data_IF_972268236864
#
_entry.id   IF_972268236864
#
_cell.length_a   1.000
_cell.length_b   1.000
_cell.length_c   1.000
_cell.angle_alpha   90.00
_cell.angle_beta   90.00
_cell.angle_gamma   90.00
#
_symmetry.space_group_name_H-M   'P 1'
#
loop_
_entity.id
_entity.type
_entity.pdbx_description
1 polymer ?
#
# COMPACT_ATOMS: atom_id res chain seq x y z
N UNK A 1 3.55 28.37 -36.82
CA UNK A 1 4.84 27.64 -36.67
C UNK A 1 5.32 26.64 -36.69
N UNK A 2 5.64 25.53 -38.06
CA UNK A 2 4.88 25.41 -38.91
C UNK A 2 4.62 23.53 -39.03
N UNK A 3 3.66 23.51 -40.23
CA UNK A 3 3.58 22.52 -40.89
C UNK A 3 4.62 21.96 -41.58
N UNK A 4 4.92 20.12 -42.04
CA UNK A 4 5.16 20.04 -43.30
C UNK A 4 5.08 18.76 -43.25
N UNK A 5 3.88 17.88 -43.95
CA UNK A 5 3.46 17.61 -44.70
C UNK A 5 4.41 17.12 -46.30
N UNK A 6 4.89 16.33 -46.56
CA UNK A 6 5.40 15.93 -47.84
C UNK A 6 4.61 14.68 -48.75
N UNK A 7 3.70 14.47 -49.58
CA UNK A 7 3.23 13.14 -50.36
C UNK A 7 3.11 13.39 -51.60
N UNK A 8 3.84 13.15 -52.43
CA UNK A 8 3.54 12.55 -54.06
C UNK A 8 4.86 12.34 -54.86
N UNK A 9 4.85 11.05 -55.26
CA UNK A 9 4.25 10.50 -56.66
C UNK A 9 4.74 11.18 -57.79
N UNK A 10 5.08 11.22 -59.35
CA UNK A 10 5.33 9.13 -59.70
C UNK A 10 5.83 9.04 -60.82
N UNK A 11 6.23 8.00 -61.28
CA UNK A 11 5.98 7.76 -62.84
C UNK A 11 7.41 7.97 -64.12
N UNK A 12 7.96 7.06 -64.69
CA UNK A 12 8.34 6.60 -66.00
C UNK A 12 8.09 5.61 -66.40
N UNK A 13 7.51 5.49 -67.65
CA UNK A 13 7.49 4.65 -68.55
C UNK A 13 8.21 4.37 -69.56
N UNK A 14 8.05 3.35 -70.18
CA UNK A 14 8.92 2.93 -71.55
C UNK A 14 9.12 1.64 -71.90
N UNK A 15 8.61 1.39 -72.77
CA UNK A 15 9.01 0.55 -73.74
C UNK A 15 9.52 -1.10 -73.58
N UNK A 16 8.18 -1.71 -74.24
CA UNK A 16 8.71 -3.09 -75.17
C UNK A 16 9.81 -3.67 -75.55
N UNK A 17 10.22 -4.65 -75.42
CA UNK A 17 10.99 -5.69 -76.53
C UNK A 17 10.15 -7.05 -75.79
N UNK A 18 10.07 -8.27 -77.17
CA UNK A 18 9.29 -8.96 -77.17
C UNK A 18 10.46 -10.52 -78.30
N UNK A 19 9.95 -11.95 -77.48
CA UNK A 19 10.64 -13.16 -77.89
C UNK A 19 12.18 -13.58 -77.92
N UNK A 20 12.31 -14.27 -77.32
CA UNK A 20 12.09 -16.07 -78.08
C UNK A 20 12.28 -17.12 -76.69
N UNK A 21 11.68 -18.14 -76.51
CA UNK A 21 12.12 -19.41 -76.09
C UNK A 21 13.31 -19.92 -75.56
N UNK A 22 13.27 -20.65 -74.21
CA UNK A 22 13.72 -21.83 -74.49
C UNK A 22 14.08 -22.41 -72.76
N UNK A 23 13.34 -23.89 -72.93
CA UNK A 23 13.09 -24.75 -71.91
C UNK A 23 14.57 -24.63 -70.83
N UNK A 24 14.03 -23.97 -69.64
CA UNK A 24 15.32 -25.06 -68.21
C UNK A 24 14.51 -25.03 -67.09
N UNK A 25 13.29 -26.07 -67.41
CA UNK A 25 12.72 -26.41 -65.29
C UNK A 25 13.78 -26.89 -64.69
N UNK A 26 14.53 -25.75 -63.65
CA UNK A 26 15.41 -26.18 -63.35
C UNK A 26 14.59 -26.15 -61.72
N UNK A 27 14.90 -26.94 -61.05
CA UNK A 27 14.39 -27.56 -59.50
C UNK A 27 14.58 -26.68 -58.52
N UNK A 28 13.11 -25.78 -58.79
CA UNK A 28 12.84 -25.19 -57.19
C UNK A 28 12.40 -26.34 -56.35
N UNK A 29 12.97 -27.59 -55.72
CA UNK A 29 12.21 -28.14 -54.61
C UNK A 29 12.34 -26.67 -53.69
N UNK A 30 10.85 -26.95 -53.28
CA UNK A 30 10.37 -26.55 -52.22
C UNK A 30 10.94 -26.93 -50.69
N UNK A 31 12.27 -26.17 -50.23
CA UNK A 31 12.84 -26.46 -48.95
C UNK A 31 11.78 -25.68 -48.18
N UNK A 32 11.05 -26.70 -47.74
CA UNK A 32 9.84 -25.88 -46.54
C UNK A 32 10.55 -24.81 -45.92
N UNK A 33 10.13 -23.30 -45.75
CA UNK A 33 11.23 -22.72 -44.93
C UNK A 33 10.37 -22.45 -43.64
N UNK A 34 9.11 -23.64 -43.43
CA UNK A 34 8.35 -23.24 -42.58
C UNK A 34 9.60 -23.76 -40.89
N UNK A 35 10.32 -24.52 -41.26
CA UNK A 35 11.18 -24.72 -39.88
C UNK A 35 12.23 -23.35 -39.09
N UNK A 36 12.12 -22.50 -40.48
CA UNK A 36 13.14 -21.39 -39.82
C UNK A 36 12.61 -20.21 -39.34
N UNK A 37 11.16 -20.40 -40.12
CA UNK A 37 10.14 -19.19 -39.24
C UNK A 37 9.22 -19.90 -38.22
N UNK A 38 9.46 -20.86 -37.97
CA UNK A 38 8.97 -21.69 -36.43
C UNK A 38 10.33 -20.92 -35.27
N UNK A 39 11.24 -21.41 -35.67
CA UNK A 39 12.03 -21.41 -34.82
C UNK A 39 12.33 -19.62 -34.47
N UNK A 40 12.56 -18.89 -35.85
CA UNK A 40 12.17 -17.13 -35.40
C UNK A 40 11.73 -16.51 -34.77
N UNK A 41 9.54 -17.57 -34.97
CA UNK A 41 9.14 -17.02 -33.95
C UNK A 41 8.93 -17.43 -32.77
N UNK A 42 9.31 -18.65 -32.49
CA UNK A 42 10.05 -19.58 -31.23
C UNK A 42 10.64 -18.39 -30.25
N UNK A 43 12.25 -17.66 -30.78
CA UNK A 43 13.04 -16.67 -30.35
C UNK A 43 12.46 -15.79 -29.92
N UNK A 44 11.51 -14.92 -30.81
CA UNK A 44 10.58 -13.99 -30.59
C UNK A 44 9.80 -14.02 -29.13
N UNK A 45 9.04 -15.26 -29.72
CA UNK A 45 8.30 -15.81 -28.04
C UNK A 45 8.71 -15.33 -26.92
N UNK A 46 10.00 -16.45 -27.27
CA UNK A 46 10.96 -15.86 -25.72
C UNK A 46 11.30 -14.77 -25.33
N UNK A 47 11.90 -14.15 -26.39
CA UNK A 47 11.88 -12.78 -25.81
C UNK A 47 10.95 -11.77 -25.35
N UNK A 48 10.12 -12.19 -26.18
CA UNK A 48 8.74 -10.89 -25.33
C UNK A 48 8.36 -11.86 -24.37
N UNK A 49 8.29 -13.06 -23.98
CA UNK A 49 8.39 -13.69 -22.30
C UNK A 49 9.04 -13.35 -21.27
N UNK A 50 10.11 -12.56 -21.81
CA UNK A 50 11.69 -12.71 -20.97
C UNK A 50 11.41 -11.21 -20.26
N UNK A 51 10.74 -10.88 -21.39
CA UNK A 51 10.59 -8.71 -21.31
C UNK A 51 9.38 -8.87 -20.45
N UNK A 52 8.79 -9.32 -20.47
CA UNK A 52 7.26 -9.07 -19.48
C UNK A 52 7.59 -9.35 -18.29
N UNK A 53 8.21 -10.83 -18.26
CA UNK A 53 8.82 -11.24 -16.60
C UNK A 53 9.84 -10.17 -16.31
N UNK A 54 10.53 -9.37 -17.06
CA UNK A 54 11.21 -8.45 -16.15
C UNK A 54 10.66 -7.11 -16.11
N UNK A 55 9.41 -6.80 -16.50
CA UNK A 55 8.73 -5.70 -15.90
C UNK A 55 7.31 -6.29 -15.39
N UNK A 56 7.05 -7.40 -15.31
CA UNK A 56 6.40 -8.11 -13.78
C UNK A 56 7.18 -7.71 -12.55
N UNK A 57 8.19 -8.22 -12.54
CA UNK A 57 9.43 -7.91 -11.34
C UNK A 57 9.27 -6.77 -11.26
N UNK A 58 10.07 -5.98 -11.68
CA UNK A 58 10.18 -4.05 -11.54
C UNK A 58 8.28 -3.51 -11.44
N UNK A 59 7.28 -4.00 -11.88
CA UNK A 59 6.26 -3.84 -11.21
C UNK A 59 6.06 -4.21 -9.86
N UNK A 60 5.87 -5.41 -9.29
CA UNK A 60 5.97 -6.11 -8.26
C UNK A 60 6.99 -5.26 -7.16
N UNK A 61 8.08 -4.68 -7.66
CA UNK A 61 9.05 -3.83 -6.57
C UNK A 61 8.23 -2.79 -6.01
N UNK A 62 7.86 -1.91 -7.36
CA UNK A 62 7.51 -0.86 -7.06
C UNK A 62 6.05 -1.15 -6.41
N UNK A 63 5.12 -1.70 -6.35
CA UNK A 63 4.04 -2.15 -5.28
C UNK A 63 4.42 -2.84 -3.69
N UNK A 64 5.23 -2.83 -4.00
CA UNK A 64 5.98 -3.53 -2.38
C UNK A 64 6.92 -2.05 -1.47
N UNK A 65 7.39 -1.31 -2.68
CA UNK A 65 7.50 -0.04 -2.10
C UNK A 65 6.27 1.23 -1.60
N UNK A 66 5.42 1.11 -2.57
CA UNK A 66 4.48 1.69 -2.24
C UNK A 66 3.71 1.04 -1.19
N UNK A 67 3.44 -0.08 -1.19
CA UNK A 67 3.05 -0.47 0.51
C UNK A 67 3.64 -0.04 1.92
N UNK A 68 5.34 -0.04 1.60
CA UNK A 68 6.14 0.09 2.36
C UNK A 68 5.64 1.84 2.83
N UNK A 69 5.49 2.68 1.88
CA UNK A 69 5.09 4.13 1.88
C UNK A 69 4.19 4.12 2.32
N UNK A 70 2.99 3.67 2.16
CA UNK A 70 1.84 3.71 2.85
C UNK A 70 1.55 3.29 4.34
N UNK A 71 2.33 2.49 4.53
CA UNK A 71 2.53 1.86 5.82
C UNK A 71 3.31 2.63 6.88
N UNK A 72 4.19 3.78 6.09
CA UNK A 72 4.82 4.91 7.03
C UNK A 72 3.92 5.83 6.90
N UNK A 73 3.01 5.98 6.63
CA UNK A 73 1.78 7.02 7.15
C UNK A 73 1.03 6.15 8.14
N UNK A 74 0.43 7.39 9.16
CA UNK A 74 -0.56 6.80 10.28
C UNK A 74 -1.74 6.20 9.92
N UNK A 75 -2.75 6.49 9.33
CA UNK A 75 -3.70 5.65 8.45
C UNK A 75 -3.11 3.86 7.78
N UNK A 76 -2.08 4.09 7.15
CA UNK A 76 -1.73 3.11 6.53
C UNK A 76 -1.51 1.82 7.02
N UNK A 77 -0.31 2.74 8.14
CA UNK A 77 0.62 1.88 9.05
C UNK A 77 -0.79 0.88 10.12
N UNK A 78 -1.67 1.48 10.74
CA UNK A 78 -3.12 1.00 11.68
C UNK A 78 -3.81 0.08 10.69
N UNK A 79 -3.91 0.17 9.37
CA UNK A 79 -4.60 -0.74 8.54
C UNK A 79 -3.63 -2.00 7.92
N UNK A 80 -2.76 -1.77 7.70
CA UNK A 80 -1.36 -2.49 8.02
C UNK A 80 -1.60 -3.68 8.63
N UNK A 81 -1.43 -2.84 9.94
CA UNK A 81 -1.43 -4.19 11.64
C UNK A 81 -2.21 -4.62 11.33
N UNK A 82 -3.86 -4.33 11.35
CA UNK A 82 -4.67 -4.63 12.08
C UNK A 82 -4.84 -6.09 10.67
N UNK A 83 -4.21 -5.33 9.33
CA UNK A 83 -4.70 -6.71 8.20
C UNK A 83 -3.50 -7.84 8.75
N UNK A 84 -2.40 -7.18 8.89
CA UNK A 84 -1.53 -8.44 9.63
C UNK A 84 -1.58 -9.06 10.68
N UNK A 85 -2.59 -8.60 11.93
CA UNK A 85 -2.89 -9.38 12.87
C UNK A 85 -4.14 -10.59 12.57
N UNK A 86 -5.07 -9.83 11.59
CA UNK A 86 -5.95 -11.09 10.67
C UNK A 86 -5.45 -11.93 9.74
N UNK A 87 -3.93 -11.87 9.24
CA UNK A 87 -3.59 -12.62 8.25
C UNK A 87 -3.23 -14.10 8.64
N UNK A 88 -2.65 -15.26 8.05
CA UNK A 88 -2.19 -16.14 8.18
C UNK A 88 -1.04 -16.54 6.89
N UNK A 89 -0.36 -17.51 7.24
CA UNK A 89 0.84 -18.08 5.78
C UNK A 89 1.22 -16.50 5.37
N UNK A 90 1.60 -16.43 3.82
CA UNK A 90 2.69 -15.92 3.35
C UNK A 90 1.79 -14.29 3.53
N UNK A 91 0.79 -14.11 3.38
CA UNK A 91 0.33 -12.95 3.26
C UNK A 91 0.85 -12.17 4.66
N UNK A 92 0.59 -13.03 5.47
CA UNK A 92 1.14 -12.37 6.64
C UNK A 92 2.40 -12.12 7.15
N UNK A 93 3.12 -12.86 6.29
CA UNK A 93 4.90 -12.24 5.62
C UNK A 93 5.19 -10.99 5.57
N UNK A 94 4.40 -10.66 4.22
CA UNK A 94 4.26 -9.61 3.39
C UNK A 94 4.16 -8.38 4.04
N UNK A 95 2.85 -8.69 4.79
CA UNK A 95 2.31 -7.45 5.65
C UNK A 95 3.31 -7.24 6.66
N UNK A 96 4.06 -8.37 7.41
CA UNK A 96 5.02 -7.89 8.05
C UNK A 96 5.85 -7.28 7.74
N UNK A 97 6.66 -7.43 6.32
CA UNK A 97 7.70 -6.48 6.12
C UNK A 97 7.33 -5.24 5.22
N UNK A 98 5.72 -5.12 5.09
CA UNK A 98 5.75 -3.68 4.86
C UNK A 98 5.46 -2.69 6.22
N UNK A 99 4.99 -3.55 7.50
CA UNK A 99 4.83 -2.87 8.68
C UNK A 99 6.05 -2.41 8.98
N UNK A 100 7.16 -3.33 8.88
CA UNK A 100 8.40 -3.05 9.80
C UNK A 100 9.10 -1.77 9.07
N UNK A 101 9.18 -1.97 7.57
CA UNK A 101 9.14 -0.93 6.68
C UNK A 101 8.88 0.07 6.62
N UNK A 102 7.89 0.47 6.79
CA UNK A 102 6.80 1.66 7.18
C UNK A 102 7.40 2.55 8.18
N UNK A 103 7.41 1.56 9.79
CA UNK A 103 8.17 2.08 10.88
C UNK A 103 9.40 2.67 10.41
N UNK A 104 10.56 2.06 10.21
CA UNK A 104 11.91 2.59 9.77
C UNK A 104 11.85 3.82 8.75
N UNK A 105 10.57 4.03 7.57
CA UNK A 105 10.57 4.78 7.26
C UNK A 105 10.09 6.01 7.99
N UNK A 106 9.03 6.03 8.91
CA UNK A 106 8.13 6.99 9.52
C UNK A 106 9.25 7.99 10.76
N UNK A 107 10.70 6.17 11.17
CA UNK A 107 10.86 6.95 12.02
C UNK A 107 12.71 7.72 11.36
N UNK A 108 12.98 7.61 10.17
CA UNK A 108 13.61 8.52 9.55
C UNK A 108 12.92 9.61 9.11
N UNK A 109 12.08 9.76 9.19
CA UNK A 109 11.53 11.31 8.49
C UNK A 109 11.91 11.48 9.95
N UNK A 110 10.82 11.23 10.89
CA UNK A 110 10.65 11.75 12.75
C UNK A 110 12.05 12.38 12.90
N UNK A 111 13.25 11.40 12.58
CA UNK A 111 14.73 11.92 12.89
C UNK A 111 15.19 13.28 12.11
N UNK A 112 15.03 12.74 10.77
CA UNK A 112 15.15 14.27 10.20
C UNK A 112 14.15 15.87 10.46
N UNK A 113 13.03 15.26 10.81
CA UNK A 113 12.24 16.68 11.56
C UNK A 113 12.69 17.28 12.79
N UNK A 114 13.32 16.20 13.52
CA UNK A 114 14.04 16.53 14.62
C UNK A 114 15.55 17.18 14.37
N UNK A 115 16.15 16.85 13.50
CA UNK A 115 17.35 17.62 12.78
C UNK A 115 17.17 18.97 12.45
N UNK A 116 16.11 19.52 11.40
CA UNK A 116 15.39 20.52 11.23
C UNK A 116 14.85 21.58 12.58
N UNK A 117 14.89 20.70 13.51
CA UNK A 117 14.24 21.82 14.63
C UNK A 117 12.36 21.72 14.26
N UNK A 118 11.65 21.05 13.18
CA UNK A 118 10.49 20.49 13.24
C UNK A 118 9.86 20.01 14.16
N UNK A 119 10.09 19.36 14.84
CA UNK A 119 9.60 18.09 15.63
C UNK A 119 8.98 18.95 17.31
N UNK A 120 7.79 18.31 17.44
CA UNK A 120 6.86 19.13 18.26
C UNK A 120 7.31 17.94 19.58
N UNK A 121 6.77 18.59 20.89
CA UNK A 121 6.93 17.54 22.17
C UNK A 121 5.91 16.56 22.09
N UNK A 122 5.06 16.30 21.17
CA UNK A 122 3.97 15.40 20.91
C UNK A 122 4.49 14.68 19.78
N UNK A 123 5.50 14.83 19.16
CA UNK A 123 5.94 14.12 18.04
C UNK A 123 6.91 12.96 18.38
N UNK A 124 6.66 11.71 17.62
CA UNK A 124 7.75 10.57 18.47
C UNK A 124 7.50 9.46 17.67
N UNK A 125 8.21 8.49 17.41
CA UNK A 125 7.88 6.97 16.85
C UNK A 125 6.46 6.81 16.82
N UNK A 126 6.26 6.32 15.43
CA UNK A 126 4.98 6.39 15.25
C UNK A 126 4.80 4.41 15.75
N UNK A 127 3.94 3.95 16.29
CA UNK A 127 3.81 2.46 16.22
C UNK A 127 1.93 2.47 16.50
N UNK A 128 1.66 1.27 15.71
CA UNK A 128 0.01 0.93 15.73
C UNK A 128 -0.43 0.12 16.96
N UNK A 129 -1.55 0.81 17.49
CA UNK A 129 -2.38 -0.15 18.15
C UNK A 129 -2.88 -1.53 18.38
N UNK A 130 -2.23 -2.43 19.05
CA UNK A 130 -2.88 -3.58 19.08
C UNK A 130 -4.21 -3.94 18.98
N UNK A 131 -5.07 -4.70 17.97
CA UNK A 131 -6.30 -4.87 18.62
C UNK A 131 -6.84 -5.32 20.20
N UNK A 132 -6.18 -6.22 20.52
CA UNK A 132 -6.07 -7.03 22.08
C UNK A 132 -6.26 -8.71 21.68
N UNK A 133 -7.47 -8.87 23.25
CA UNK A 133 -7.20 -10.08 22.74
C UNK A 133 -8.83 -10.60 22.23
N UNK A 134 -8.56 -11.64 21.37
CA UNK A 134 -10.16 -11.47 20.42
C UNK A 134 -10.91 -12.61 21.10
N UNK A 135 -10.65 -12.93 22.49
CA UNK A 135 -11.77 -13.18 23.23
C UNK A 135 -12.65 -11.76 23.74
N UNK A 136 -12.27 -10.65 23.76
CA UNK A 136 -12.68 -9.32 24.21
C UNK A 136 -13.54 -8.70 23.06
N UNK A 137 -15.06 -8.84 23.21
CA UNK A 137 -16.27 -8.31 22.98
C UNK A 137 -16.17 -7.29 22.17
N UNK A 138 -15.47 -6.37 23.19
CA UNK A 138 -15.21 -5.31 22.35
C UNK A 138 -14.27 -4.96 21.40
N UNK A 139 -13.18 -5.76 21.58
CA UNK A 139 -12.16 -6.22 20.62
C UNK A 139 -12.44 -6.71 18.93
N UNK A 140 -13.47 -7.22 19.49
CA UNK A 140 -14.35 -7.88 18.33
C UNK A 140 -15.50 -7.37 17.47
N UNK A 141 -15.30 -6.08 18.41
CA UNK A 141 -17.01 -5.08 17.68
C UNK A 141 -15.90 -4.29 17.15
N UNK A 142 -14.92 -3.97 17.29
CA UNK A 142 -13.81 -2.78 16.61
C UNK A 142 -13.30 -3.50 15.28
N UNK A 143 -13.00 -4.68 15.55
CA UNK A 143 -12.79 -5.41 14.16
C UNK A 143 -13.55 -5.42 13.05
N UNK A 144 -14.87 -5.43 13.65
CA UNK A 144 -16.06 -5.36 12.63
C UNK A 144 -16.24 -4.39 12.04
N UNK A 145 -16.22 -3.23 12.90
CA UNK A 145 -16.36 -2.06 12.75
C UNK A 145 -15.21 -1.22 11.97
N UNK A 146 -14.43 -2.06 11.50
CA UNK A 146 -12.96 -1.22 11.38
C UNK A 146 -12.37 -0.24 11.91
N UNK A 147 -12.48 -0.17 13.11
CA UNK A 147 -12.14 1.12 13.75
C UNK A 147 -10.58 0.42 14.17
N UNK A 148 -9.75 1.03 13.91
CA UNK A 148 -7.91 0.72 14.32
C UNK A 148 -7.63 2.16 14.69
N UNK A 149 -6.05 2.32 15.28
CA UNK A 149 -5.37 3.28 15.95
C UNK A 149 -3.77 3.00 15.89
N UNK A 150 -3.48 3.99 16.05
CA UNK A 150 -1.98 4.46 15.96
C UNK A 150 -1.75 5.35 17.47
N UNK A 151 -0.34 5.02 17.90
CA UNK A 151 0.20 6.39 19.07
C UNK A 151 1.74 6.98 18.56
N UNK A 152 1.58 8.09 19.04
CA UNK A 152 2.87 8.41 19.37
C UNK A 152 3.46 8.61 20.56
N UNK A 153 4.48 8.30 20.96
CA UNK A 153 4.82 8.75 22.20
C UNK A 153 5.92 10.07 22.13
N UNK A 154 5.53 11.13 22.91
CA UNK A 154 6.55 12.13 22.69
C UNK A 154 8.17 12.02 23.38
N UNK A 155 8.81 12.67 23.39
CA UNK A 155 10.15 12.82 24.34
C UNK A 155 10.16 13.46 25.48
N UNK A 156 10.72 12.99 26.25
CA UNK A 156 10.84 13.44 27.48
C UNK A 156 11.15 12.47 28.55
N UNK A 157 10.60 12.66 30.06
CA UNK A 157 10.78 11.92 31.27
C UNK A 157 9.35 11.57 31.67
N UNK A 158 8.05 12.24 31.08
CA UNK A 158 6.63 12.43 31.42
C UNK A 158 6.43 12.52 29.69
N UNK A 159 6.25 11.36 29.05
CA UNK A 159 6.52 11.56 27.67
C UNK A 159 4.45 11.94 27.38
N UNK A 160 4.09 12.72 26.41
CA UNK A 160 2.82 13.33 25.83
C UNK A 160 2.61 11.65 24.87
N UNK A 161 1.58 10.92 25.51
CA UNK A 161 1.14 10.13 24.49
C UNK A 161 -0.22 11.02 23.30
N UNK A 162 0.03 10.71 22.25
CA UNK A 162 -1.15 10.92 21.28
C UNK A 162 -1.63 9.70 20.62
N UNK A 163 -2.63 9.63 20.24
CA UNK A 163 -3.42 8.44 19.72
C UNK A 163 -4.45 8.68 19.31
N UNK A 164 -4.21 8.16 17.79
CA UNK A 164 -5.15 8.71 16.71
C UNK A 164 -5.87 7.42 16.63
N UNK A 165 -7.21 7.05 16.42
CA UNK A 165 -8.00 6.59 16.25
C UNK A 165 -8.90 6.71 14.76
N UNK A 166 -8.95 5.46 13.43
CA UNK A 166 -9.45 5.39 11.83
C UNK A 166 -10.54 5.15 12.56
N UNK A 167 -11.63 5.04 11.69
CA UNK A 167 -12.23 4.29 11.65
C UNK A 167 -12.96 4.33 9.66
N UNK A 168 -12.41 3.34 9.13
CA UNK A 168 -12.86 2.73 7.91
C UNK A 168 -14.20 2.74 7.61
N UNK A 169 -14.99 3.80 6.66
CA UNK A 169 -16.71 3.31 6.39
C UNK A 169 -16.42 2.29 5.15
N UNK A 170 -17.91 1.76 4.99
CA UNK A 170 -18.41 0.26 4.63
C UNK A 170 -18.00 0.68 2.94
N UNK A 171 -17.82 2.01 2.67
CA UNK A 171 -17.10 2.53 1.01
C UNK A 171 -15.54 1.51 0.59
N UNK A 172 -14.76 1.46 1.86
CA UNK A 172 -13.54 1.10 1.86
C UNK A 172 -12.69 2.43 1.45
N UNK A 173 -13.17 3.56 1.58
CA UNK A 173 -12.87 4.79 0.83
C UNK A 173 -12.63 5.50 1.91
N UNK A 174 -13.67 6.25 2.48
CA UNK A 174 -14.30 7.26 3.70
C UNK A 174 -13.37 6.87 4.83
N UNK A 175 -12.77 7.59 5.59
CA UNK A 175 -11.93 7.55 6.83
C UNK A 175 -12.09 8.82 8.26
N UNK A 176 -12.90 8.35 8.70
CA UNK A 176 -13.39 8.62 10.16
C UNK A 176 -11.90 8.71 11.09
N UNK A 177 -11.82 10.12 11.46
CA UNK A 177 -10.57 10.37 12.40
C UNK A 177 -10.55 10.95 13.61
N UNK A 178 -10.45 10.75 14.79
CA UNK A 178 -10.29 10.97 16.08
C UNK A 178 -8.88 11.12 16.95
N UNK A 179 -8.08 12.18 17.28
CA UNK A 179 -7.40 12.06 18.24
C UNK A 179 -7.48 12.54 19.41
N UNK A 180 -7.03 12.05 20.50
CA UNK A 180 -6.94 11.53 21.97
C UNK A 180 -5.54 11.59 22.55
N UNK A 181 -5.60 12.13 23.78
CA UNK A 181 -4.53 12.27 24.67
C UNK A 181 -4.33 11.23 25.12
N UNK A 182 -3.36 9.87 25.72
CA UNK A 182 -3.22 9.11 26.70
C UNK A 182 -1.66 9.46 27.56
N UNK A 183 -1.71 8.70 28.60
CA UNK A 183 -0.82 8.52 28.88
C UNK A 183 0.27 7.11 29.05
N UNK A 184 1.76 7.68 28.68
CA UNK A 184 2.80 6.53 28.91
C UNK A 184 2.99 6.10 30.54
N UNK A 185 2.88 4.92 30.34
CA UNK A 185 3.39 3.93 31.94
C UNK A 185 4.68 5.14 32.52
N UNK A 186 3.84 5.61 33.60
CA UNK A 186 4.76 6.47 34.39
C UNK A 186 5.96 6.03 35.28
N UNK A 187 6.24 4.46 35.19
CA UNK A 187 7.69 4.38 35.14
C UNK A 187 8.95 4.46 34.29
N UNK A 188 8.53 3.70 33.04
CA UNK A 188 8.89 3.13 31.97
C UNK A 188 8.73 4.27 31.00
N UNK A 189 7.88 4.95 30.79
CA UNK A 189 7.90 6.21 29.80
C UNK A 189 7.19 5.17 28.46
N UNK A 190 6.70 4.09 28.53
CA UNK A 190 6.16 3.02 27.67
C UNK A 190 4.95 3.19 27.06
N UNK A 191 4.11 3.07 26.02
CA UNK A 191 2.92 2.74 26.00
C UNK A 191 2.56 1.54 25.32
N UNK A 192 1.65 0.01 25.74
CA UNK A 192 1.91 -0.73 25.23
C UNK A 192 0.20 -1.00 25.32
N UNK A 193 -0.61 0.31 25.28
CA UNK A 193 -2.05 -0.33 25.56
C UNK A 193 -2.92 -0.69 24.57
N UNK A 194 -3.64 -1.58 24.35
CA UNK A 194 -4.58 -1.79 23.14
C UNK A 194 -5.62 -1.30 22.64
N UNK A 195 -6.44 -0.84 21.54
CA UNK A 195 -7.16 -0.80 21.14
C UNK A 195 -8.07 -0.29 22.71
N UNK A 196 -9.02 -1.71 22.63
CA UNK A 196 -9.91 -1.78 23.67
C UNK A 196 -9.62 -0.83 25.13
N UNK A 197 -8.25 -0.88 25.56
CA UNK A 197 -8.10 -0.30 26.39
C UNK A 197 -8.21 1.71 26.81
N UNK A 198 -7.43 1.61 25.64
CA UNK A 198 -7.74 3.26 25.05
C UNK A 198 -8.97 3.85 25.03
N UNK A 199 -9.82 3.30 24.51
CA UNK A 199 -11.07 3.85 24.30
C UNK A 199 -11.68 3.22 25.53
N UNK A 200 -11.77 2.18 26.19
CA UNK A 200 -12.18 2.34 27.96
C UNK A 200 -11.69 3.95 28.73
N UNK A 201 -10.35 3.70 28.51
CA UNK A 201 -9.83 5.13 29.29
C UNK A 201 -11.01 6.55 28.56
N UNK A 202 -10.57 6.51 27.52
CA UNK A 202 -11.80 7.54 27.02
C UNK A 202 -13.19 7.73 27.20
N UNK A 203 -13.83 6.88 27.17
CA UNK A 203 -15.03 6.47 27.69
C UNK A 203 -14.80 6.99 29.10
N UNK A 204 -14.15 6.51 30.12
CA UNK A 204 -14.62 7.20 31.64
C UNK A 204 -14.52 8.46 31.61
N UNK A 205 -13.59 9.33 30.81
CA UNK A 205 -13.60 10.46 30.94
C UNK A 205 -15.10 11.58 30.46
N UNK A 206 -15.64 11.87 30.46
CA UNK A 206 -16.64 12.83 30.38
C UNK A 206 -16.80 13.46 28.97
N UNK A 207 -15.47 14.44 28.87
CA UNK A 207 -15.19 15.24 27.72
C UNK A 207 -14.70 14.59 26.35
N UNK A 208 -13.57 13.30 26.20
CA UNK A 208 -13.67 12.16 25.83
C UNK A 208 -14.57 11.87 25.43
N UNK A 209 -15.26 11.45 25.99
CA UNK A 209 -16.49 10.55 25.50
C UNK A 209 -17.35 11.17 24.64
N UNK A 210 -17.92 12.12 24.78
CA UNK A 210 -19.22 12.97 23.84
C UNK A 210 -18.17 12.85 22.10
N UNK A 211 -16.80 12.95 22.30
CA UNK A 211 -15.86 12.88 20.97
C UNK A 211 -15.93 11.59 20.37
N UNK A 212 -15.18 10.47 21.34
CA UNK A 212 -15.69 9.49 20.73
C UNK A 212 -16.91 8.99 20.61
N UNK A 213 -18.19 9.10 21.19
CA UNK A 213 -19.07 8.77 20.59
C UNK A 213 -19.94 9.71 19.20
N UNK A 214 -19.30 10.94 18.57
CA UNK A 214 -19.14 11.15 17.73
C UNK A 214 -18.62 10.61 16.72
N UNK A 215 -17.12 10.19 16.85
CA UNK A 215 -16.37 9.36 16.24
C UNK A 215 -17.31 7.89 15.59
N UNK A 216 -18.08 7.13 16.49
CA UNK A 216 -18.63 6.15 16.18
C UNK A 216 -19.58 5.89 15.65
N UNK A 217 -20.38 7.25 15.69
CA UNK A 217 -21.49 7.55 15.17
C UNK A 217 -22.37 6.77 15.24
N UNK A 218 -23.06 6.12 14.22
CA UNK A 218 -24.66 5.04 14.83
C UNK A 218 -23.90 3.82 15.44
N UNK A 219 -22.51 3.62 15.77
CA UNK A 219 -22.02 2.62 16.53
C UNK A 219 -21.83 3.03 17.54
N UNK A 220 -22.06 3.96 18.19
CA UNK A 220 -21.47 4.56 19.75
C UNK A 220 -22.81 3.55 20.82
N UNK A 221 -23.82 3.39 20.69
CA UNK A 221 -24.45 2.33 21.11
C UNK A 221 -24.02 1.06 22.03
N UNK A 222 -23.47 0.45 20.44
CA UNK A 222 -23.34 -0.63 20.77
C UNK A 222 -21.73 -0.84 21.26
N UNK A 223 -20.64 -0.21 20.75
CA UNK A 223 -19.70 0.08 21.44
C UNK A 223 -19.98 0.42 22.83
N UNK A 224 -20.12 1.40 23.05
CA UNK A 224 -20.82 2.18 24.27
C UNK A 224 -21.46 0.91 25.77
N UNK A 225 -22.16 -0.08 24.91
CA UNK A 225 -22.43 -0.89 25.99
C UNK A 225 -21.68 -2.08 25.97
N UNK A 226 -20.51 -2.44 25.48
CA UNK A 226 -19.44 -3.27 25.27
C UNK A 226 -18.10 -2.70 26.29
N UNK A 227 -18.01 -1.51 26.78
CA UNK A 227 -17.21 -0.56 27.30
C UNK A 227 -17.48 -0.48 28.99
N UNK A 228 -19.00 -0.67 28.81
CA UNK A 228 -19.43 -0.42 30.39
C UNK A 228 -19.68 -2.11 31.00
#
# INVERSE_FOLDING_TARGET
>A
MDRFMFLRDPMRSGCSGRLTSSSASRRQTGVSSIPTDLAALREQKLRELAEVRLQLAAARQRLADAAVEYAATSDGLCETYRRFELASGAERDELRAAYLGGLSLADQEFQRRCALGHARDEDGPLQALPVGSFDDPLGRALIERQIMGWARVGRGAHPAVVVGLMRLLPDQRTRERLRLRDSADPLLGTFTSTLPEVLRRAWADAETRAKVQRFLGTHASVVGGLIT
#
